data_IF_814292220258
#
_entry.id   IF_814292220258
#
_cell.length_a   1.000
_cell.length_b   1.000
_cell.length_c   1.000
_cell.angle_alpha   90.00
_cell.angle_beta   90.00
_cell.angle_gamma   90.00
#
_symmetry.space_group_name_H-M   'P 1'
#
loop_
_entity.id
_entity.type
_entity.pdbx_description
1 polymer ?
#
# COMPACT_ATOMS: atom_id res chain seq x y z
N UNK A 1 -4.89 29.19 4.24
CA UNK A 1 -5.14 27.83 5.10
C UNK A 1 -3.81 27.21 4.80
N UNK A 2 -2.89 26.32 6.37
CA UNK A 2 -1.89 25.60 6.40
C UNK A 2 -1.83 24.90 4.95
N UNK A 3 -0.53 24.95 4.33
CA UNK A 3 -0.55 23.91 3.01
C UNK A 3 -1.33 22.59 3.25
N UNK A 4 -0.53 22.08 4.69
CA UNK A 4 -0.63 20.44 5.28
C UNK A 4 -2.03 20.33 5.04
N UNK A 5 -3.24 21.47 5.52
CA UNK A 5 -4.40 20.92 5.82
C UNK A 5 -5.40 20.67 4.60
N UNK A 6 -4.72 21.63 3.90
CA UNK A 6 -5.10 21.57 2.40
C UNK A 6 -4.98 20.03 1.71
N UNK A 7 -3.43 19.33 1.58
CA UNK A 7 -3.91 18.50 1.03
C UNK A 7 -4.17 17.22 1.50
N UNK A 8 -4.14 17.64 3.04
CA UNK A 8 -5.14 16.04 3.87
C UNK A 8 -6.57 16.47 3.80
N UNK A 9 -7.22 17.60 3.70
CA UNK A 9 -8.34 17.73 3.33
C UNK A 9 -8.77 17.57 1.89
N UNK A 10 -8.03 17.67 0.82
CA UNK A 10 -8.17 17.44 -0.70
C UNK A 10 -8.10 15.74 -0.68
N UNK A 11 -7.53 14.42 -0.18
CA UNK A 11 -7.25 13.31 -0.31
C UNK A 11 -8.84 12.91 0.54
N UNK A 12 -9.23 13.32 1.70
CA UNK A 12 -10.22 13.06 2.19
C UNK A 12 -11.54 13.14 1.12
N UNK A 13 -11.75 14.38 0.39
CA UNK A 13 -12.35 14.72 -0.23
C UNK A 13 -12.49 13.59 -1.70
N UNK A 14 -11.66 13.23 -2.10
CA UNK A 14 -11.62 12.20 -3.02
C UNK A 14 -12.02 10.93 -2.52
N UNK A 15 -11.37 10.57 -1.13
CA UNK A 15 -12.40 9.77 -0.24
C UNK A 15 -13.73 8.99 -0.29
N UNK A 16 -13.94 10.17 0.19
CA UNK A 16 -15.49 10.65 0.81
C UNK A 16 -16.37 10.74 -0.74
N UNK A 17 -15.87 11.24 -1.71
CA UNK A 17 -16.25 10.64 -2.68
C UNK A 17 -16.33 9.49 -3.52
N UNK A 18 -15.30 8.70 -3.40
CA UNK A 18 -15.55 7.56 -3.89
C UNK A 18 -16.31 6.91 -2.78
N UNK A 19 -16.89 6.65 -1.74
CA UNK A 19 -17.11 6.22 -0.62
C UNK A 19 -18.90 6.41 -0.44
N UNK A 20 -19.37 7.81 -1.18
CA UNK A 20 -20.53 8.30 -1.64
C UNK A 20 -20.55 7.27 -2.99
N UNK A 21 -20.07 7.46 -4.24
CA UNK A 21 -20.11 6.45 -5.36
C UNK A 21 -20.61 5.30 -5.36
N UNK A 22 -19.29 4.65 -4.00
CA UNK A 22 -19.55 3.23 -3.63
C UNK A 22 -21.41 2.53 -3.39
N UNK A 23 -21.63 3.54 -2.02
CA UNK A 23 -22.66 3.43 -1.60
C UNK A 23 -23.71 2.94 -2.53
N UNK A 24 -24.25 3.57 -3.87
CA UNK A 24 -25.04 3.92 -4.50
C UNK A 24 -25.15 2.27 -5.28
N UNK A 25 -23.83 1.19 -5.04
CA UNK A 25 -23.68 0.37 -6.12
C UNK A 25 -24.31 -0.69 -5.43
N UNK A 26 -24.09 -1.99 -6.11
CA UNK A 26 -24.47 -3.81 -5.23
C UNK A 26 -23.55 -4.23 -4.71
N UNK A 27 -22.05 -3.70 -4.93
CA UNK A 27 -20.96 -4.17 -4.13
C UNK A 27 -20.17 -2.97 -4.43
N UNK A 28 -20.08 -1.98 -2.79
CA UNK A 28 -19.29 -1.03 -2.58
C UNK A 28 -17.97 -1.08 -2.64
N UNK A 29 -17.35 -2.74 -2.52
CA UNK A 29 -15.68 -3.25 -2.02
C UNK A 29 -15.74 -3.41 -3.71
N UNK A 30 -16.32 -3.12 -4.64
CA UNK A 30 -15.61 -3.91 -5.95
C UNK A 30 -15.81 -2.59 -6.65
N UNK A 31 -16.81 -1.65 -6.61
CA UNK A 31 -16.24 -0.49 -6.98
C UNK A 31 -14.82 0.06 -6.08
N UNK A 32 -15.14 0.45 -4.91
CA UNK A 32 -13.60 0.80 -4.04
C UNK A 32 -12.61 0.82 -5.10
N UNK A 33 -12.60 -1.03 -5.63
CA UNK A 33 -11.05 -1.35 -5.71
C UNK A 33 -10.93 -1.00 -7.01
N UNK A 34 -12.16 -0.85 -8.18
CA UNK A 34 -11.92 -0.72 -9.49
C UNK A 34 -11.90 0.94 -10.09
N UNK A 35 -11.98 1.53 -8.79
CA UNK A 35 -11.41 3.08 -8.76
C UNK A 35 -11.03 3.76 -8.24
N UNK A 36 -9.78 3.32 -8.42
CA UNK A 36 -8.68 3.84 -7.12
C UNK A 36 -8.66 4.16 -5.90
N UNK A 37 -9.22 3.84 -4.98
CA UNK A 37 -9.82 3.86 -3.43
C UNK A 37 -7.99 3.64 -3.00
N UNK A 38 -7.24 2.89 -3.29
CA UNK A 38 -5.85 2.73 -2.52
C UNK A 38 -5.11 4.05 -2.32
N UNK A 39 -5.65 4.98 -3.45
CA UNK A 39 -4.36 5.48 -3.85
C UNK A 39 -4.76 7.18 -2.70
N UNK A 40 -5.63 7.68 -2.55
CA UNK A 40 -5.81 8.50 -0.97
C UNK A 40 -5.87 7.96 -0.15
N UNK A 41 -5.99 6.38 0.05
CA UNK A 41 -6.07 5.79 1.24
C UNK A 41 -4.22 5.88 1.75
N UNK A 42 -3.15 6.16 0.48
CA UNK A 42 -2.13 5.61 1.11
C UNK A 42 -1.51 7.13 0.95
N UNK A 43 -2.19 7.91 0.39
CA UNK A 43 -1.76 9.26 0.39
C UNK A 43 -1.87 9.86 2.32
N UNK A 44 -3.67 9.74 2.82
CA UNK A 44 -3.83 9.81 3.76
C UNK A 44 -2.70 8.94 5.22
N UNK A 45 -2.43 7.85 4.94
CA UNK A 45 -1.34 7.08 5.47
C UNK A 45 0.04 7.75 5.74
N UNK A 46 0.37 8.09 4.48
CA UNK A 46 1.63 8.74 4.40
C UNK A 46 1.35 9.97 5.49
N UNK A 47 0.85 10.93 5.32
CA UNK A 47 0.42 12.05 5.98
C UNK A 47 0.73 11.78 7.32
N UNK A 48 -0.13 11.03 7.66
CA UNK A 48 -0.69 10.47 9.44
C UNK A 48 0.75 9.93 9.81
N UNK A 49 1.39 9.17 9.00
CA UNK A 49 2.85 8.47 9.13
C UNK A 49 3.58 9.28 9.71
N UNK A 50 4.11 10.87 8.83
CA UNK A 50 4.69 11.72 8.88
C UNK A 50 4.34 12.21 10.28
N UNK A 51 3.40 12.62 10.26
CA UNK A 51 2.96 13.63 11.22
C UNK A 51 2.84 12.78 12.46
N UNK A 52 3.04 11.95 12.94
CA UNK A 52 2.04 10.87 13.59
C UNK A 52 3.16 11.56 15.43
N UNK A 53 4.30 11.74 15.01
CA UNK A 53 5.19 12.12 16.13
C UNK A 53 5.37 13.92 16.63
N UNK A 54 5.11 14.72 15.32
CA UNK A 54 5.40 16.33 15.46
C UNK A 54 3.81 16.64 15.21
N UNK A 55 2.82 16.18 15.54
CA UNK A 55 1.60 16.75 14.77
C UNK A 55 0.43 15.84 15.70
N UNK A 56 -0.27 15.98 17.15
CA UNK A 56 -1.31 15.82 17.49
C UNK A 56 -1.25 14.12 17.87
N UNK A 57 -0.31 13.68 18.35
CA UNK A 57 -0.20 11.90 17.88
C UNK A 57 -0.98 11.17 17.79
N UNK A 58 -2.17 11.16 19.43
CA UNK A 58 -2.94 10.47 19.49
C UNK A 58 -4.08 10.27 18.15
N UNK A 59 -4.17 11.67 17.72
CA UNK A 59 -5.14 11.56 16.49
C UNK A 59 -4.63 10.99 15.16
N UNK A 60 -3.55 11.84 15.15
CA UNK A 60 -2.58 10.84 13.71
C UNK A 60 -2.77 9.66 14.04
N UNK A 61 -2.09 8.97 15.01
CA UNK A 61 -1.99 7.52 15.37
C UNK A 61 -3.36 6.75 14.79
N UNK A 62 -4.37 7.23 15.73
CA UNK A 62 -5.84 7.24 15.07
C UNK A 62 -6.27 6.85 13.61
N UNK A 63 -6.14 8.22 13.11
CA UNK A 63 -6.26 8.41 11.55
C UNK A 63 -5.78 7.45 11.04
N UNK A 64 -4.33 7.03 11.03
CA UNK A 64 -3.52 6.43 10.55
C UNK A 64 -4.19 4.72 10.66
N UNK A 65 -4.56 4.27 11.87
CA UNK A 65 -5.55 2.69 12.15
C UNK A 65 -6.77 3.08 11.15
N UNK A 66 -7.20 3.90 10.63
CA UNK A 66 -8.15 3.52 9.83
C UNK A 66 -8.21 3.95 8.77
N UNK A 67 -7.03 4.35 8.23
CA UNK A 67 -6.76 4.33 6.41
C UNK A 67 -5.80 2.63 6.14
N UNK A 68 -5.47 2.82 7.24
CA UNK A 68 -4.59 1.51 7.24
C UNK A 68 -5.47 0.30 7.15
N UNK A 69 -6.11 0.16 8.03
CA UNK A 69 -7.35 -0.80 7.72
C UNK A 69 -8.06 -1.07 6.21
N UNK A 70 -8.50 0.29 6.13
CA UNK A 70 -9.10 -0.21 4.39
C UNK A 70 -7.86 -0.09 3.74
N UNK A 71 -7.00 0.11 3.41
CA UNK A 71 -5.96 -0.22 2.56
C UNK A 71 -5.56 -1.49 2.64
N UNK A 72 -5.28 -2.07 3.87
CA UNK A 72 -4.71 -3.50 4.26
C UNK A 72 -6.27 -4.94 3.18
N UNK A 73 -7.35 -3.98 3.66
CA UNK A 73 -8.30 -5.02 3.33
C UNK A 73 -8.59 -5.16 1.62
N UNK A 74 -8.81 -3.61 1.15
CA UNK A 74 -8.24 -3.61 -0.34
C UNK A 74 -7.55 -4.19 -1.13
N UNK A 75 -5.82 -4.16 -0.19
CA UNK A 75 -4.79 -5.19 -0.94
C UNK A 75 -5.27 -6.42 -0.70
N UNK A 76 -5.72 -7.04 0.36
CA UNK A 76 -6.59 -8.24 0.09
C UNK A 76 -7.35 -8.81 -1.30
N UNK A 77 -8.32 -8.15 -1.62
CA UNK A 77 -9.08 -8.07 -2.39
C UNK A 77 -8.34 -7.78 -3.91
N UNK A 78 -7.57 -7.26 -4.19
CA UNK A 78 -6.33 -6.67 -5.17
C UNK A 78 -5.27 -7.65 -5.59
N UNK A 79 -4.70 -8.25 -4.56
CA UNK A 79 -4.39 -9.94 -4.25
C UNK A 79 -4.44 -10.87 -4.97
N UNK A 80 -5.91 -11.12 -4.65
CA UNK A 80 -6.82 -12.45 -5.02
C UNK A 80 -7.03 -11.90 -6.52
N UNK A 81 -7.62 -10.82 -6.95
CA UNK A 81 -7.81 -10.52 -8.33
C UNK A 81 -6.47 -10.21 -9.29
N UNK A 82 -5.84 -10.02 -8.36
CA UNK A 82 -4.54 -9.85 -9.60
C UNK A 82 -3.69 -11.11 -9.78
N UNK A 83 -4.06 -12.35 -8.95
CA UNK A 83 -3.49 -14.30 -8.83
C UNK A 83 -4.26 -14.25 -10.11
N UNK A 84 -5.74 -14.30 -9.59
CA UNK A 84 -6.99 -14.99 -10.58
C UNK A 84 -6.96 -14.57 -12.15
N UNK A 85 -6.28 -12.87 -12.35
CA UNK A 85 -6.02 -12.68 -13.75
C UNK A 85 -5.20 -13.18 -14.35
N UNK A 86 -4.05 -13.80 -13.58
CA UNK A 86 -2.42 -14.58 -14.12
C UNK A 86 -3.03 -15.97 -14.44
N UNK A 87 -3.78 -16.00 -13.44
CA UNK A 87 -4.30 -17.40 -13.80
C UNK A 87 -5.33 -17.93 -14.71
N UNK A 88 -5.91 -17.13 -15.52
CA UNK A 88 -7.09 -17.03 -16.09
C UNK A 88 -7.02 -17.75 -17.42
N UNK A 89 -6.19 -17.47 -18.18
CA UNK A 89 -5.65 -18.30 -19.26
C UNK A 89 -4.99 -19.42 -19.26
N UNK A 90 -4.48 -19.77 -17.93
CA UNK A 90 -3.34 -20.42 -18.16
C UNK A 90 -4.28 -21.87 -18.13
N UNK A 91 -4.19 -22.66 -18.90
CA UNK A 91 -5.12 -24.06 -18.86
C UNK A 91 -4.58 -25.01 -18.16
N UNK A 92 -3.34 -25.06 -17.46
CA UNK A 92 -2.61 -26.04 -16.71
C UNK A 92 -2.78 -26.24 -15.42
N UNK A 93 -3.89 -24.73 -15.34
CA UNK A 93 -3.92 -24.50 -13.79
C UNK A 93 -5.44 -25.28 -13.71
N UNK A 94 -5.86 -26.40 -12.55
CA UNK A 94 -6.93 -26.49 -12.45
C UNK A 94 -8.15 -25.60 -12.47
N UNK A 95 -9.11 -26.37 -12.90
CA UNK A 95 -10.67 -25.14 -12.54
C UNK A 95 -10.88 -25.27 -11.28
N UNK A 96 -10.75 -26.24 -10.44
CA UNK A 96 -10.93 -26.15 -8.93
C UNK A 96 -10.22 -25.48 -8.31
N UNK A 97 -9.19 -25.64 -8.55
CA UNK A 97 -8.12 -24.33 -8.13
C UNK A 97 -8.20 -22.80 -8.39
N UNK A 98 -9.29 -22.77 -9.18
CA UNK A 98 -9.69 -21.06 -9.76
C UNK A 98 -10.79 -20.75 -8.88
N UNK A 99 -11.71 -21.85 -8.96
CA UNK A 99 -12.51 -21.62 -8.39
C UNK A 99 -12.54 -21.29 -7.00
N UNK A 100 -11.68 -22.17 -5.99
CA UNK A 100 -10.81 -21.87 -4.49
C UNK A 100 -10.52 -20.86 -4.19
N UNK A 101 -9.68 -19.89 -5.48
CA UNK A 101 -9.44 -18.21 -5.69
C UNK A 101 -10.58 -17.28 -5.71
N UNK A 102 -11.94 -17.70 -6.50
CA UNK A 102 -13.32 -16.84 -6.47
C UNK A 102 -13.74 -16.71 -5.14
N UNK A 103 -13.79 -17.71 -4.50
CA UNK A 103 -14.39 -18.04 -3.16
C UNK A 103 -13.29 -16.93 -2.21
N UNK A 104 -12.11 -17.66 -2.21
CA UNK A 104 -11.34 -16.45 -1.38
C UNK A 104 -11.57 -14.61 -1.97
N UNK A 105 -11.51 -14.66 -2.76
CA UNK A 105 -11.60 -13.58 -3.46
C UNK A 105 -13.70 -12.76 -2.73
N UNK A 106 -14.18 -13.55 -3.15
CA UNK A 106 -15.37 -13.06 -2.34
C UNK A 106 -15.67 -12.86 -1.16
N UNK A 107 -14.81 -14.05 -0.24
CA UNK A 107 -14.82 -13.94 1.34
C UNK A 107 -14.04 -12.54 1.49
N UNK A 108 -13.10 -12.27 0.90
CA UNK A 108 -12.05 -10.92 0.92
C UNK A 108 -13.01 -9.46 0.30
N UNK A 109 -14.01 -9.49 -0.05
CA UNK A 109 -14.79 -8.38 -0.61
C UNK A 109 -16.15 -8.44 0.32
N UNK A 110 -16.33 -9.44 0.83
CA UNK A 110 -17.05 -9.94 2.03
C UNK A 110 -16.98 -8.97 3.22
N UNK A 111 -15.27 -9.02 3.42
CA UNK A 111 -14.74 -8.80 4.61
C UNK A 111 -14.77 -6.99 4.69
N UNK A 112 -14.60 -6.56 3.23
CA UNK A 112 -14.49 -5.25 3.19
C UNK A 112 -15.76 -4.20 3.08
N UNK A 113 -16.70 -4.82 2.44
CA UNK A 113 -18.21 -4.49 3.11
C UNK A 113 -18.39 -4.34 4.55
N UNK A 114 -18.39 -5.96 5.16
CA UNK A 114 -18.61 -5.68 6.77
C UNK A 114 -17.66 -4.57 7.06
N UNK A 115 -16.43 -4.20 7.02
CA UNK A 115 -15.61 -3.38 7.54
C UNK A 115 -15.82 -2.15 7.00
N UNK A 116 -16.29 -1.78 5.97
CA UNK A 116 -16.92 -0.37 5.54
C UNK A 116 -18.33 0.11 6.46
N UNK A 117 -19.01 -0.70 7.25
CA UNK A 117 -20.17 -0.91 8.19
C UNK A 117 -20.05 -0.96 9.04
N UNK A 118 -18.79 -2.06 9.99
CA UNK A 118 -18.64 -1.81 11.32
C UNK A 118 -18.25 -0.34 11.67
N UNK A 119 -17.11 -0.10 10.38
CA UNK A 119 -16.36 1.14 11.11
C UNK A 119 -16.80 2.37 10.67
N UNK A 120 -18.46 2.34 10.30
CA UNK A 120 -19.27 3.72 9.96
C UNK A 120 -18.50 4.80 9.03
N UNK A 121 -17.80 3.59 7.61
CA UNK A 121 -17.64 4.70 6.56
C UNK A 121 -18.72 4.49 5.60
N UNK A 122 -19.98 3.56 5.70
CA UNK A 122 -20.74 3.36 5.08
C UNK A 122 -22.14 2.57 5.89
N UNK A 123 -23.08 2.32 5.66
CA UNK A 123 -24.53 2.38 6.10
C UNK A 123 -24.98 3.11 7.02
N UNK A 124 -26.40 3.08 7.68
CA UNK A 124 -27.06 3.77 8.27
C UNK A 124 -26.50 4.86 9.36
N UNK A 125 -25.13 4.25 10.31
CA UNK A 125 -24.51 4.93 11.10
C UNK A 125 -23.19 5.38 11.01
N UNK A 126 -23.03 5.74 9.08
CA UNK A 126 -22.15 6.32 9.10
C UNK A 126 -21.49 7.98 8.96
N UNK A 127 -21.25 7.56 9.95
CA UNK A 127 -20.21 8.99 10.30
C UNK A 127 -18.69 8.83 10.65
N UNK A 128 -18.44 8.13 9.86
CA UNK A 128 -16.35 8.39 9.95
C UNK A 128 -16.15 9.48 9.29
N UNK A 129 -16.33 9.67 8.26
CA UNK A 129 -15.88 11.01 7.73
C UNK A 129 -16.43 12.25 8.14
N UNK A 130 -17.44 12.45 8.78
CA UNK A 130 -17.49 13.56 9.26
C UNK A 130 -16.72 13.46 10.88
N UNK A 131 -16.50 12.37 11.68
CA UNK A 131 -15.42 12.35 12.95
C UNK A 131 -14.06 12.64 12.35
N UNK A 132 -13.58 12.30 10.71
CA UNK A 132 -12.16 12.57 10.41
C UNK A 132 -12.43 14.50 10.00
N UNK A 133 -13.78 14.84 9.52
CA UNK A 133 -13.86 16.45 9.87
C UNK A 133 -13.55 17.14 10.79
N UNK A 134 -14.09 16.69 11.78
CA UNK A 134 -14.39 17.15 13.09
C UNK A 134 -12.65 17.07 14.21
N UNK A 135 -12.27 16.23 13.34
CA UNK A 135 -10.88 15.83 13.50
C UNK A 135 -9.54 16.72 13.18
N UNK A 136 -9.60 17.24 11.92
CA UNK A 136 -9.60 18.03 10.95
C UNK A 136 -9.53 19.72 11.07
N UNK A 137 -10.93 19.50 11.79
CA UNK A 137 -10.82 21.15 12.34
C UNK A 137 -10.27 21.63 13.65
N UNK A 138 -10.32 20.85 14.59
CA UNK A 138 -9.63 20.94 15.78
C UNK A 138 -8.35 20.60 15.89
N UNK A 139 -7.89 20.47 14.54
CA UNK A 139 -5.53 20.32 14.76
C UNK A 139 -5.64 21.38 13.98
N UNK A 140 -4.30 22.01 15.28
CA UNK A 140 -3.38 23.21 14.61
C UNK A 140 -2.58 22.53 13.89
N UNK A 141 -2.16 22.65 12.68
CA UNK A 141 -1.91 21.75 11.42
C UNK A 141 -0.57 22.44 11.74
N UNK A 142 0.71 21.65 10.98
CA UNK A 142 1.89 22.64 10.84
C UNK A 142 1.99 22.99 9.78
N UNK A 143 3.02 24.25 9.70
CA UNK A 143 3.42 25.73 9.08
C UNK A 143 4.64 24.77 8.67
N UNK A 144 4.80 25.26 7.16
CA UNK A 144 6.18 24.41 6.37
C UNK A 144 6.98 24.33 7.02
N UNK A 145 7.96 25.03 8.05
CA UNK A 145 9.31 24.73 8.44
C UNK A 145 8.60 23.29 9.29
N UNK A 146 7.62 23.01 10.04
CA UNK A 146 7.71 22.01 10.82
C UNK A 146 7.10 20.80 10.33
N UNK A 147 6.26 21.01 8.81
CA UNK A 147 6.03 20.09 7.66
C UNK A 147 7.56 19.39 7.43
N UNK A 148 8.47 20.37 6.91
CA UNK A 148 9.99 20.52 6.38
C UNK A 148 10.82 19.65 7.53
N UNK A 149 10.53 19.54 9.10
CA UNK A 149 11.42 18.81 9.79
C UNK A 149 10.71 17.28 9.98
N UNK A 150 9.41 17.32 10.01
CA UNK A 150 8.60 16.32 9.91
C UNK A 150 8.64 15.19 9.41
N UNK A 151 8.94 15.52 7.74
CA UNK A 151 9.75 14.85 6.78
C UNK A 151 10.92 14.56 7.00
N UNK A 152 11.97 14.99 7.20
CA UNK A 152 13.16 15.02 7.50
C UNK A 152 13.42 13.86 8.43
N UNK A 153 12.94 13.96 9.27
CA UNK A 153 12.94 13.34 10.86
C UNK A 153 12.46 11.72 10.38
N UNK A 154 11.15 11.92 9.29
CA UNK A 154 10.64 10.60 8.67
C UNK A 154 11.65 10.16 8.40
N UNK A 155 12.35 10.44 7.12
CA UNK A 155 12.86 10.22 6.41
C UNK A 155 14.01 9.13 6.50
N UNK A 156 14.92 10.17 7.72
CA UNK A 156 15.80 9.39 8.48
C UNK A 156 15.51 8.56 9.21
N UNK A 157 14.36 8.08 9.92
CA UNK A 157 14.08 6.89 10.44
C UNK A 157 13.95 5.91 9.43
N UNK A 158 13.10 5.77 8.74
CA UNK A 158 12.63 5.08 7.84
C UNK A 158 13.85 4.73 6.83
N UNK A 159 14.63 5.01 6.54
CA UNK A 159 16.32 4.76 5.95
C UNK A 159 16.86 4.40 7.21
N UNK A 160 17.37 4.51 8.33
CA UNK A 160 17.58 3.61 9.55
C UNK A 160 16.81 2.25 9.60
N UNK A 161 15.65 2.19 9.55
CA UNK A 161 14.93 0.93 9.15
C UNK A 161 14.60 -0.17 8.50
N UNK A 162 15.13 0.36 7.00
CA UNK A 162 15.43 0.03 5.79
C UNK A 162 16.89 -0.50 5.75
N UNK A 163 18.20 0.13 6.42
CA UNK A 163 19.25 0.02 6.54
C UNK A 163 19.57 -1.22 7.38
N UNK A 164 18.48 -1.44 8.41
CA UNK A 164 18.85 -2.14 8.85
C UNK A 164 17.97 -3.63 8.74
N UNK A 165 16.38 -3.27 7.83
CA UNK A 165 16.25 -4.94 7.54
C UNK A 165 17.21 -5.52 5.92
N UNK A 166 17.77 -4.50 5.22
CA UNK A 166 18.60 -5.27 4.30
C UNK A 166 19.90 -5.74 5.17
N UNK A 167 20.62 -6.29 6.35
CA UNK A 167 21.18 -6.71 6.76
C UNK A 167 20.78 -7.62 7.92
N UNK A 168 19.54 -8.29 7.28
CA UNK A 168 18.90 -9.50 8.35
C UNK A 168 19.11 -10.63 6.79
N UNK A 169 18.65 -11.65 6.99
CA UNK A 169 18.86 -13.00 5.88
C UNK A 169 17.42 -12.90 5.49
N UNK A 170 17.69 -12.78 4.15
CA UNK A 170 16.31 -12.67 2.70
C UNK A 170 15.91 -14.60 2.87
N UNK A 171 15.01 -15.03 3.60
CA UNK A 171 14.42 -16.04 3.55
C UNK A 171 13.04 -16.56 3.17
N UNK A 172 12.24 -15.18 3.42
CA UNK A 172 10.45 -15.67 3.15
C UNK A 172 10.24 -14.58 1.96
N UNK A 173 9.33 -14.70 0.99
CA UNK A 173 8.98 -13.92 -0.40
C UNK A 173 8.25 -12.86 0.59
N UNK A 174 7.28 -13.47 1.60
CA UNK A 174 5.91 -12.60 2.19
C UNK A 174 7.19 -11.39 3.51
N UNK A 175 7.56 -12.10 4.40
CA UNK A 175 8.24 -11.77 5.70
C UNK A 175 9.28 -11.00 4.85
N UNK A 176 10.13 -11.16 4.01
CA UNK A 176 11.72 -10.23 3.85
C UNK A 176 11.49 -9.90 2.30
N UNK A 177 11.09 -10.21 1.61
CA UNK A 177 11.15 -9.48 -0.06
C UNK A 177 9.62 -8.19 -0.13
N UNK A 178 8.51 -8.34 0.60
CA UNK A 178 7.52 -7.71 0.59
C UNK A 178 7.65 -6.62 1.70
N UNK A 179 8.02 -7.37 2.75
CA UNK A 179 7.74 -5.46 3.99
C UNK A 179 9.16 -5.06 3.69
N UNK A 180 10.09 -5.89 3.07
CA UNK A 180 11.31 -5.08 3.03
C UNK A 180 10.89 -3.43 1.43
N UNK A 181 10.30 -4.27 0.45
CA UNK A 181 9.75 -3.86 -0.56
C UNK A 181 8.49 -2.42 -0.23
N UNK A 182 7.89 -2.97 1.27
CA UNK A 182 6.72 -2.01 1.82
C UNK A 182 7.58 -1.16 2.55
N UNK A 183 8.65 -1.44 3.38
CA UNK A 183 9.30 -0.25 4.18
C UNK A 183 10.42 0.95 2.65
N UNK A 184 10.50 0.58 2.19
CA UNK A 184 11.39 1.43 0.81
C UNK A 184 10.42 2.18 -0.20
N UNK A 185 8.87 1.58 -0.20
CA UNK A 185 7.95 2.56 -0.87
C UNK A 185 7.34 3.36 -0.68
N UNK A 186 7.70 3.36 1.45
CA UNK A 186 7.03 4.74 1.66
C UNK A 186 7.54 5.98 1.61
N UNK A 187 8.85 5.56 1.11
CA UNK A 187 9.93 6.67 1.22
C UNK A 187 9.30 7.61 -0.73
N UNK A 188 9.25 6.87 -1.83
CA UNK A 188 8.22 7.66 -2.88
C UNK A 188 6.85 7.70 -2.83
N UNK A 189 6.33 7.32 -1.20
CA UNK A 189 4.80 7.78 -1.12
C UNK A 189 4.79 9.02 -0.56
N UNK A 190 5.82 9.44 0.10
CA UNK A 190 6.00 10.39 0.94
C UNK A 190 5.79 11.80 0.32
N UNK A 191 6.77 12.05 -1.22
CA UNK A 191 6.36 13.15 -2.23
C UNK A 191 4.97 13.25 -2.92
N UNK A 192 4.38 11.85 -2.78
CA UNK A 192 3.35 12.38 -3.76
C UNK A 192 2.41 12.41 -2.45
N UNK A 193 2.30 12.14 -1.31
CA UNK A 193 1.08 12.33 -0.20
C UNK A 193 1.82 13.84 0.22
N UNK A 194 2.78 14.51 0.16
CA UNK A 194 3.71 15.56 0.24
C UNK A 194 3.24 16.94 -0.68
N UNK A 195 2.35 16.78 -1.35
CA UNK A 195 2.72 17.64 -2.87
C UNK A 195 3.53 19.09 -2.70
N UNK A 196 4.88 19.08 -3.26
CA UNK A 196 5.48 20.24 -3.10
C UNK A 196 6.51 20.45 -1.93
N UNK A 197 6.67 19.48 -0.75
CA UNK A 197 7.05 20.01 0.09
C UNK A 197 8.35 18.74 -0.11
N UNK A 198 8.18 18.05 -1.18
CA UNK A 198 9.46 16.91 -1.24
C UNK A 198 9.82 17.13 -2.65
N UNK A 199 11.06 17.62 -3.30
CA UNK A 199 11.43 17.56 -4.43
C UNK A 199 12.62 16.78 -5.02
N UNK A 200 13.28 16.61 -5.54
CA UNK A 200 14.53 16.08 -6.72
C UNK A 200 15.04 17.38 -7.13
N UNK A 201 16.60 17.10 -6.49
CA UNK A 201 17.57 17.76 -7.15
C UNK A 201 19.15 17.20 -7.22
N UNK A 202 19.46 17.29 -8.70
CA UNK A 202 20.78 16.87 -9.38
C UNK A 202 22.46 17.20 -8.54
N UNK A 203 23.06 16.50 -7.92
CA UNK A 203 24.43 16.63 -7.02
C UNK A 203 24.99 17.09 -8.64
N UNK A 204 26.02 17.92 -8.31
CA UNK A 204 27.32 18.51 -9.43
C UNK A 204 28.15 17.39 -10.13
N UNK A 205 28.61 16.66 -9.18
CA UNK A 205 28.78 15.04 -9.16
C UNK A 205 28.13 13.92 -8.88
N UNK A 206 27.52 13.58 -9.71
CA UNK A 206 27.03 12.44 -9.95
C UNK A 206 27.62 10.86 -9.68
N UNK A 207 27.78 10.18 -8.42
CA UNK A 207 28.08 8.61 -8.59
C UNK A 207 27.93 7.96 -9.71
N UNK A 208 29.02 7.66 -10.85
CA UNK A 208 29.24 6.77 -11.53
C UNK A 208 28.12 4.71 -10.93
N UNK A 209 28.16 4.65 -9.54
CA UNK A 209 27.40 3.69 -9.36
C UNK A 209 25.80 3.98 -9.33
N UNK A 210 25.45 5.44 -9.89
CA UNK A 210 24.08 5.34 -9.50
C UNK A 210 23.22 5.69 -11.50
N UNK A 211 24.22 6.10 -12.18
CA UNK A 211 23.80 6.65 -13.40
C UNK A 211 22.87 5.19 -14.26
N UNK A 212 23.58 3.60 -13.38
CA UNK A 212 22.74 2.95 -14.64
C UNK A 212 21.33 2.66 -13.51
N UNK A 213 21.04 3.58 -13.01
CA UNK A 213 19.42 3.50 -12.55
C UNK A 213 18.73 4.41 -13.07
N UNK A 214 19.33 5.49 -13.75
CA UNK A 214 18.59 6.24 -14.45
C UNK A 214 17.88 5.94 -15.91
N UNK A 215 17.58 4.79 -16.05
CA UNK A 215 16.36 4.16 -17.15
C UNK A 215 14.90 4.81 -17.75
N UNK A 216 14.64 4.51 -18.62
CA UNK A 216 13.29 5.22 -18.76
C UNK A 216 12.13 5.21 -18.39
N UNK A 217 11.65 3.55 -17.41
CA UNK A 217 11.08 3.33 -16.94
C UNK A 217 11.21 3.83 -15.47
N UNK A 218 12.18 4.69 -14.91
CA UNK A 218 12.61 5.09 -13.67
C UNK A 218 12.42 6.39 -14.12
N UNK A 219 12.67 7.47 -15.18
CA UNK A 219 12.81 9.23 -15.34
C UNK A 219 11.01 9.34 -15.63
N UNK A 220 10.70 8.36 -16.64
CA UNK A 220 9.19 8.40 -16.73
C UNK A 220 8.33 7.82 -15.82
N UNK A 221 8.77 7.50 -14.90
CA UNK A 221 7.83 6.71 -13.71
C UNK A 221 6.78 8.13 -13.42
N UNK A 222 5.61 8.09 -13.30
CA UNK A 222 4.59 9.25 -13.14
C UNK A 222 5.34 9.62 -10.87
N UNK A 223 5.57 8.18 -10.23
CA UNK A 223 5.80 8.27 -9.10
C UNK A 223 7.04 8.94 -8.54
N UNK A 224 8.08 9.52 -9.88
CA UNK A 224 9.01 10.42 -9.94
C UNK A 224 8.77 11.35 -10.75
N UNK A 225 7.73 11.73 -11.06
CA UNK A 225 7.50 12.87 -11.27
C UNK A 225 6.91 13.99 -10.54
N UNK A 226 7.55 14.54 -9.58
CA UNK A 226 7.38 15.72 -8.27
C UNK A 226 6.76 16.96 -8.79
N UNK A 227 5.99 17.35 -8.36
CA UNK A 227 4.63 18.79 -8.52
C UNK A 227 5.52 19.42 -7.77
N UNK A 228 6.16 20.85 -8.33
CA UNK A 228 6.22 22.04 -8.04
C UNK A 228 5.17 22.62 -7.73
N UNK A 229 5.31 23.21 -6.20
CA UNK A 229 4.03 24.17 -5.98
C UNK A 229 4.36 25.52 -5.77
N UNK A 230 4.17 26.60 -6.00
CA UNK A 230 4.98 27.70 -6.29
C UNK A 230 5.44 28.80 -4.98
N UNK A 231 3.88 27.91 -4.10
CA UNK A 231 3.71 28.73 -2.50
C UNK A 231 4.77 27.98 -1.32
N UNK A 232 5.38 27.17 -1.65
CA UNK A 232 5.85 25.88 -0.80
C UNK A 232 7.55 26.43 -1.05
N UNK A 233 7.91 27.01 0.09
CA UNK A 233 9.44 27.48 -0.08
C UNK A 233 10.79 26.18 1.00
N UNK A 234 9.82 25.77 1.57
CA UNK A 234 10.92 24.84 2.24
C UNK A 234 10.59 23.50 2.17
N UNK A 235 11.66 23.25 1.02
CA UNK A 235 11.50 22.12 0.54
C UNK A 235 12.16 21.16 1.30
N UNK A 236 11.95 19.93 1.36
CA UNK A 236 13.02 18.63 1.38
C UNK A 236 13.25 18.28 -0.17
N UNK A 237 15.00 18.13 -0.17
CA UNK A 237 15.69 18.09 -1.34
C UNK A 237 16.49 16.53 -1.39
N UNK A 238 15.62 15.71 -2.32
CA UNK A 238 16.58 14.07 -2.96
C UNK A 238 17.29 14.52 -3.72
N UNK A 239 18.42 13.82 -3.62
CA UNK A 239 19.45 13.23 -4.85
C UNK A 239 17.99 12.76 -5.85
N UNK A 240 18.54 13.13 -7.07
CA UNK A 240 17.26 12.44 -7.84
C UNK A 240 17.99 10.75 -8.77
N UNK A 241 19.39 10.84 -8.74
CA UNK A 241 19.82 9.69 -9.35
C UNK A 241 19.66 8.45 -8.09
N UNK A 242 19.91 8.60 -6.76
CA UNK A 242 19.73 7.78 -5.67
C UNK A 242 18.07 7.21 -6.00
N UNK A 243 16.99 8.87 -5.84
CA UNK A 243 15.62 8.39 -6.09
C UNK A 243 15.07 7.24 -7.28
N UNK A 244 15.92 7.58 -8.47
CA UNK A 244 15.87 6.76 -9.09
C UNK A 244 16.21 5.21 -8.99
N UNK A 245 17.40 5.00 -8.42
CA UNK A 245 17.79 4.30 -7.77
C UNK A 245 16.85 3.12 -6.63
N UNK A 246 16.50 3.80 -5.58
CA UNK A 246 15.30 3.92 -4.84
C UNK A 246 13.87 3.26 -5.86
N UNK A 247 13.58 4.47 -6.44
CA UNK A 247 12.36 3.78 -7.03
C UNK A 247 13.07 2.32 -8.08
N UNK A 248 13.92 2.18 -8.66
CA UNK A 248 14.32 0.83 -9.48
C UNK A 248 14.10 -0.37 -8.22
N UNK A 249 14.51 -0.51 -7.18
CA UNK A 249 14.63 -1.40 -6.00
C UNK A 249 13.12 -1.62 -5.99
N UNK A 250 12.28 -0.81 -5.64
CA UNK A 250 10.82 -1.04 -5.64
C UNK A 250 9.91 -1.79 -6.33
N UNK A 251 10.48 -1.34 -7.83
CA UNK A 251 10.14 -2.09 -9.05
C UNK A 251 10.75 -3.72 -8.56
N UNK A 252 11.57 -3.82 -9.09
CA UNK A 252 12.64 -5.07 -8.54
C UNK A 252 11.89 -6.37 -7.69
N UNK A 253 11.80 -5.98 -6.05
CA UNK A 253 11.63 -6.35 -5.39
C UNK A 253 9.86 -6.74 -5.40
N UNK A 254 9.45 -5.80 -6.10
CA UNK A 254 7.84 -5.98 -6.89
C UNK A 254 7.87 -7.32 -7.62
N UNK A 255 8.40 -7.23 -8.48
CA UNK A 255 8.43 -8.68 -9.57
C UNK A 255 8.44 -9.44 -8.96
N UNK A 256 9.73 -9.68 -7.85
CA UNK A 256 10.32 -11.05 -7.34
C UNK A 256 8.89 -11.46 -6.57
N UNK A 257 8.51 -10.51 -5.73
CA UNK A 257 7.45 -10.88 -4.54
C UNK A 257 6.13 -11.38 -5.00
N UNK A 258 5.71 -10.53 -6.29
CA UNK A 258 4.43 -10.92 -7.36
C UNK A 258 4.67 -12.21 -8.28
N UNK A 259 5.98 -12.65 -8.29
CA UNK A 259 6.84 -14.15 -9.03
C UNK A 259 6.28 -14.93 -8.03
N UNK A 260 6.85 -14.65 -6.89
CA UNK A 260 6.81 -16.00 -5.58
C UNK A 260 5.97 -16.09 -5.13
N UNK A 261 4.93 -14.87 -4.66
CA UNK A 261 3.74 -15.31 -4.51
C UNK A 261 2.45 -16.18 -5.24
N UNK A 262 2.68 -15.73 -6.67
CA UNK A 262 1.84 -16.69 -7.20
C UNK A 262 2.29 -18.29 -7.04
N UNK A 263 3.57 -18.49 -7.33
CA UNK A 263 4.31 -19.84 -7.26
C UNK A 263 4.17 -20.39 -5.82
N UNK A 264 3.76 -19.44 -4.45
CA UNK A 264 4.16 -20.47 -3.19
C UNK A 264 1.88 -20.21 -3.22
N UNK A 265 0.90 -19.48 -3.95
CA UNK A 265 -0.30 -19.54 -3.58
C UNK A 265 -0.67 -20.75 -4.57
N UNK A 266 -0.11 -21.60 -5.39
CA UNK A 266 -0.49 -22.29 -6.51
C UNK A 266 0.09 -23.82 -5.43
N UNK A 267 0.98 -23.72 -5.17
CA UNK A 267 1.63 -24.86 -4.21
C UNK A 267 0.88 -25.02 -2.95
N UNK A 268 0.33 -24.10 -2.07
CA UNK A 268 -0.87 -24.27 -1.32
C UNK A 268 -1.77 -24.84 -1.47
N UNK A 269 -2.86 -24.27 -2.90
CA UNK A 269 -3.95 -25.17 -3.12
C UNK A 269 -3.50 -26.15 -3.89
N UNK A 270 -2.42 -26.43 -4.39
CA UNK A 270 -2.33 -27.61 -4.73
C UNK A 270 -1.61 -28.48 -3.65
N UNK A 271 -1.37 -28.84 -2.94
CA UNK A 271 -1.51 -29.49 -1.63
C UNK A 271 -2.60 -29.75 -0.75
N UNK A 272 -3.20 -28.85 -0.81
CA UNK A 272 -4.56 -28.92 -0.23
C UNK A 272 -5.68 -29.51 -0.99
N UNK A 273 -5.59 -29.63 -2.23
CA UNK A 273 -6.11 -30.37 -3.20
C UNK A 273 -6.33 -32.07 -3.30
N UNK A 274 -4.34 -32.11 -3.59
CA UNK A 274 -4.08 -33.39 -3.84
C UNK A 274 -3.06 -34.10 -2.87
N UNK A 275 -3.24 -33.56 -1.94
CA UNK A 275 -2.69 -33.76 -0.51
C UNK A 275 -1.06 -34.57 -0.67
N UNK A 276 -0.52 -33.62 -1.79
CA UNK A 276 1.02 -33.32 -1.77
C UNK A 276 1.69 -33.13 -0.62
N UNK A 277 2.81 -33.52 -0.61
CA UNK A 277 4.11 -32.92 0.29
C UNK A 277 4.05 -31.11 -0.33
N UNK A 278 4.90 -30.43 0.77
CA UNK A 278 5.15 -29.18 0.33
C UNK A 278 6.39 -29.18 -1.06
N UNK A 279 7.03 -29.68 -0.87
CA UNK A 279 8.10 -30.00 -2.40
C UNK A 279 7.70 -30.10 -3.68
N UNK A 280 6.61 -31.43 -3.74
CA UNK A 280 5.68 -31.89 -4.96
C UNK A 280 4.82 -31.11 -5.39
N UNK A 281 4.13 -30.50 -4.60
CA UNK A 281 3.28 -29.11 -4.50
C UNK A 281 3.71 -28.06 -5.42
N UNK A 282 4.73 -27.44 -4.58
CA UNK A 282 5.90 -26.20 -5.44
C UNK A 282 6.40 -27.20 -6.71
N UNK A 283 6.85 -28.25 -7.00
CA UNK A 283 7.60 -28.61 -8.31
C UNK A 283 6.49 -28.57 -9.07
N UNK A 284 4.96 -29.18 -8.73
CA UNK A 284 4.01 -29.32 -9.83
C UNK A 284 3.58 -27.25 -10.03
N UNK A 285 3.43 -26.32 -9.58
CA UNK A 285 2.73 -25.51 -9.10
C UNK A 285 4.21 -24.62 -10.54
N UNK A 286 5.32 -24.88 -10.08
CA UNK A 286 6.40 -24.23 -11.47
C UNK A 286 6.38 -24.81 -12.46
N UNK A 287 5.98 -26.04 -12.60
CA UNK A 287 5.75 -26.74 -13.86
C UNK A 287 4.26 -26.55 -14.68
N UNK A 288 3.18 -26.10 -13.53
CA UNK A 288 1.80 -25.29 -14.38
C UNK A 288 2.52 -24.15 -14.87
N UNK A 289 3.04 -23.22 -14.12
CA UNK A 289 3.53 -21.92 -14.45
C UNK A 289 4.42 -21.59 -15.45
N UNK A 290 5.25 -22.34 -15.92
CA UNK A 290 5.90 -22.82 -17.32
C UNK A 290 7.40 -22.70 -16.93
N UNK A 291 8.25 -22.80 -17.84
CA UNK A 291 9.62 -22.64 -17.69
C UNK A 291 10.46 -21.55 -17.28
N UNK A 292 9.67 -20.65 -17.44
CA UNK A 292 10.42 -19.43 -17.38
C UNK A 292 10.03 -18.57 -15.83
N UNK A 293 9.21 -19.79 -14.94
CA UNK A 293 8.64 -19.71 -13.48
C UNK A 293 10.28 -20.16 -12.62
N UNK A 294 10.62 -19.10 -11.87
CA UNK A 294 11.93 -19.27 -10.99
C UNK A 294 11.70 -19.92 -9.75
N UNK A 295 12.10 -20.72 -9.16
CA UNK A 295 12.17 -21.32 -7.94
C UNK A 295 12.08 -20.35 -7.02
N UNK A 296 11.80 -20.87 -5.61
CA UNK A 296 11.75 -19.26 -4.46
C UNK A 296 12.94 -19.56 -4.20
N UNK A 297 14.43 -20.75 -4.48
CA UNK A 297 15.58 -20.28 -4.30
C UNK A 297 16.11 -18.97 -5.17
N UNK A 298 15.48 -19.61 -6.20
CA UNK A 298 16.35 -18.49 -7.08
C UNK A 298 15.41 -16.88 -6.89
N UNK A 299 14.54 -17.05 -6.64
CA UNK A 299 13.93 -15.44 -6.07
C UNK A 299 14.63 -14.76 -5.02
N UNK A 300 14.70 -15.98 -4.22
CA UNK A 300 15.58 -15.31 -3.10
C UNK A 300 17.06 -14.28 -3.15
N UNK A 301 17.57 -15.59 -4.25
CA UNK A 301 19.37 -15.01 -4.01
C UNK A 301 18.95 -13.70 -5.15
N UNK A 302 18.32 -14.01 -6.04
CA UNK A 302 17.91 -12.70 -6.90
C UNK A 302 17.77 -11.53 -5.75
N UNK A 303 17.01 -11.99 -4.77
CA UNK A 303 16.22 -10.56 -4.08
C UNK A 303 17.76 -10.22 -2.85
N UNK A 304 18.86 -11.28 -2.48
CA UNK A 304 19.78 -10.85 -2.23
C UNK A 304 20.88 -10.23 -2.73
N UNK A 305 20.98 -10.67 -4.11
CA UNK A 305 21.99 -9.92 -4.56
C UNK A 305 21.46 -8.34 -5.13
N UNK A 306 20.14 -7.81 -5.53
CA UNK A 306 19.84 -6.87 -5.23
C UNK A 306 19.75 -5.69 -3.97
N UNK A 307 19.91 -6.31 -3.39
CA UNK A 307 20.18 -5.69 -2.03
C UNK A 307 21.31 -5.43 -1.60
N UNK A 308 22.35 -6.48 -1.84
CA UNK A 308 23.87 -6.13 -2.21
C UNK A 308 24.25 -4.61 -2.96
N UNK A 309 24.07 -4.76 -3.56
CA UNK A 309 24.21 -4.11 -5.03
C UNK A 309 23.56 -2.46 -4.32
N UNK A 310 22.05 -2.34 -4.20
CA UNK A 310 21.86 -0.87 -3.41
C UNK A 310 22.63 -0.94 -2.01
N UNK A 311 23.30 -1.41 -1.53
CA UNK A 311 24.06 -1.26 -0.41
C UNK A 311 25.37 -0.88 -0.63
N UNK A 312 26.15 -1.55 -1.56
CA UNK A 312 27.21 -1.09 -2.52
C UNK A 312 27.20 0.07 -3.27
N UNK A 313 26.26 0.18 -3.63
CA UNK A 313 25.69 1.62 -4.65
C UNK A 313 25.53 2.68 -3.56
N UNK A 314 25.62 2.37 -2.30
CA UNK A 314 25.55 3.86 -0.95
C UNK A 314 24.22 4.23 -1.19
N UNK A 315 23.02 3.51 -1.90
CA UNK A 315 21.78 4.31 -2.30
C UNK A 315 20.62 4.92 -1.53
N UNK A 316 20.94 4.48 -0.03
CA UNK A 316 19.84 5.06 0.78
C UNK A 316 20.67 5.96 1.90
N UNK A 317 22.17 6.59 1.76
CA UNK A 317 22.97 7.30 2.42
C UNK A 317 22.80 8.67 1.70
N UNK A 318 22.92 8.46 0.06
CA UNK A 318 23.04 9.26 -0.56
C UNK A 318 22.11 10.10 -1.08
N UNK A 319 20.48 9.18 -0.63
CA UNK A 319 19.00 9.80 -0.83
C UNK A 319 18.90 11.35 -0.06
N UNK A 320 18.78 11.08 1.31
CA UNK A 320 19.10 12.91 1.41
C UNK A 320 20.05 13.75 1.52
N UNK A 321 19.41 15.06 0.71
CA UNK A 321 20.97 15.85 0.62
C UNK A 321 21.53 16.25 2.14
N UNK A 322 22.70 16.71 2.20
CA UNK A 322 23.09 17.30 3.62
C UNK A 322 23.17 18.96 2.86
N UNK A 323 23.33 19.91 3.93
CA UNK A 323 23.51 21.43 3.75
C UNK A 323 24.44 21.77 3.25
N UNK A 324 25.43 20.68 2.99
CA UNK A 324 26.26 20.91 2.01
C UNK A 324 26.56 20.61 0.85
N UNK A 325 25.73 19.61 0.62
CA UNK A 325 26.06 19.15 -0.55
C UNK A 325 26.35 19.81 -2.10
N UNK A 326 27.20 19.73 -2.84
CA UNK A 326 27.36 20.59 -4.06
C UNK A 326 25.76 20.11 -5.07
N UNK A 327 25.26 20.95 -5.49
CA UNK A 327 24.27 21.19 -6.37
C UNK A 327 23.70 21.54 -8.05
N UNK A 328 23.66 21.24 -8.85
CA UNK A 328 23.26 21.95 -10.05
C UNK A 328 22.46 22.70 -9.94
N UNK A 329 22.61 24.18 -9.82
CA UNK A 329 21.33 25.09 -9.75
C UNK A 329 20.90 25.59 -11.31
N UNK A 330 19.87 24.88 -11.40
CA UNK A 330 19.25 24.60 -12.81
C UNK A 330 18.44 26.29 -12.37
N UNK A 331 18.93 27.55 -13.26
CA UNK A 331 18.27 28.84 -13.18
C UNK A 331 16.77 28.49 -13.86
N UNK A 332 15.41 28.39 -13.24
CA UNK A 332 14.24 27.69 -13.96
C UNK A 332 13.65 29.43 -14.72
N UNK A 333 13.96 29.13 -15.96
CA UNK A 333 13.14 30.40 -16.64
C UNK A 333 11.73 30.26 -16.66
N UNK A 334 11.19 30.92 -15.45
CA UNK A 334 9.40 30.79 -15.75
C UNK A 334 9.35 31.47 -17.12
N UNK A 335 8.79 30.84 -17.78
CA UNK A 335 8.65 31.03 -19.05
C UNK A 335 7.25 31.27 -19.05
N UNK A 336 6.77 32.64 -18.88
CA UNK A 336 5.13 33.00 -18.76
C UNK A 336 5.06 33.04 -20.20
N UNK A 337 3.94 32.23 -20.42
CA UNK A 337 3.50 31.90 -22.03
C UNK A 337 2.27 32.73 -22.32
N UNK A 338 2.32 34.22 -23.23
CA UNK A 338 1.79 34.73 -23.60
C UNK A 338 0.25 34.07 -24.17
N UNK A 339 -1.08 34.47 -23.56
CA UNK A 339 -2.80 33.90 -24.02
C UNK A 339 -2.30 35.01 -25.34
N UNK A 340 -2.37 34.17 -26.22
CA UNK A 340 -3.01 34.62 -27.79
C UNK A 340 -4.45 33.47 -27.93
N UNK A 341 -5.07 34.38 -28.55
CA UNK A 341 -6.96 33.93 -29.01
C UNK A 341 -6.53 33.07 -30.66
N UNK A 342 -7.17 32.20 -30.55
CA UNK A 342 -7.15 31.79 -32.32
C UNK A 342 -7.94 31.76 -33.39
N UNK A 343 -7.55 31.78 -34.20
CA UNK A 343 -8.85 31.98 -35.09
C UNK A 343 -8.51 30.88 -36.77
N UNK A 344 -9.65 29.86 -37.30
CA UNK A 344 -9.06 28.98 -38.18
C UNK A 344 -8.60 28.33 -39.25
N UNK A 345 -8.28 27.29 -40.01
CA UNK A 345 -8.62 27.15 -41.78
C UNK A 345 -8.17 25.67 -41.53
N UNK A 346 -8.69 24.87 -42.47
CA UNK A 346 -9.51 23.51 -42.91
C UNK A 346 -8.41 22.89 -43.44
N UNK A 347 -8.21 21.15 -42.98
CA UNK A 347 -8.13 20.34 -44.20
C UNK A 347 -6.61 20.09 -44.63
N UNK A 348 -6.10 18.67 -44.37
CA UNK A 348 -6.62 17.38 -45.23
C UNK A 348 -5.77 16.72 -44.78
N UNK A 349 -6.23 15.19 -44.50
CA UNK A 349 -5.91 13.93 -44.78
C UNK A 349 -5.23 12.84 -46.16
N UNK A 350 -4.25 12.12 -46.46
CA UNK A 350 -4.43 10.96 -46.15
C UNK A 350 -2.84 10.55 -45.79
N UNK A 351 -2.26 9.24 -45.19
CA UNK A 351 -2.88 7.77 -45.73
C UNK A 351 -2.16 7.07 -44.10
N UNK A 352 -1.97 5.90 -44.16
CA UNK A 352 -1.46 4.64 -43.44
C UNK A 352 -0.54 3.69 -44.85
N UNK A 353 0.01 2.62 -43.71
CA UNK A 353 0.09 1.61 -43.66
C UNK A 353 1.24 1.00 -42.73
N UNK A 354 1.15 0.29 -41.71
CA UNK A 354 1.46 -0.91 -41.30
C UNK A 354 2.90 -0.90 -40.13
N UNK A 355 3.45 -2.01 -39.65
CA UNK A 355 2.76 -2.54 -38.85
C UNK A 355 3.98 -2.92 -37.80
N UNK A 356 4.26 -4.47 -36.76
CA UNK A 356 3.85 -4.15 -35.41
C UNK A 356 5.10 -4.14 -34.49
N UNK A 357 4.91 -4.08 -33.06
CA UNK A 357 5.35 -4.67 -31.83
C UNK A 357 4.69 -4.34 -30.97
N UNK A 358 4.74 -5.48 -29.73
CA UNK A 358 3.39 -5.82 -29.00
C UNK A 358 4.55 -5.14 -27.18
N UNK A 359 3.99 -4.43 -26.82
CA UNK A 359 3.79 -3.80 -25.51
C UNK A 359 2.50 -4.63 -24.21
N UNK A 360 2.32 -5.19 -23.76
CA UNK A 360 1.56 -5.72 -22.68
C UNK A 360 1.96 -4.73 -21.00
N UNK A 361 1.19 -3.66 -20.67
CA UNK A 361 0.96 -3.06 -19.42
C UNK A 361 -0.73 -2.97 -19.54
N UNK A 362 -1.51 -3.13 -18.73
CA UNK A 362 -2.42 -2.18 -17.99
C UNK A 362 -2.84 -1.14 -17.72
N UNK A 363 -3.01 -0.14 -18.56
CA UNK A 363 -3.41 1.32 -18.15
C UNK A 363 -5.21 0.42 -18.21
N UNK A 364 -6.02 0.80 -16.90
CA UNK A 364 -6.96 1.49 -16.48
C UNK A 364 -7.36 2.32 -17.10
N UNK A 365 -8.04 2.35 -18.57
CA UNK A 365 -9.20 3.47 -19.01
C UNK A 365 -10.75 3.23 -18.70
N UNK A 366 -11.35 4.05 -18.26
CA UNK A 366 -12.69 3.47 -17.42
C UNK A 366 -13.48 3.99 -18.93
N UNK A 367 -14.23 2.85 -19.75
CA UNK A 367 -15.01 3.38 -20.87
C UNK A 367 -16.31 2.97 -20.72
N UNK A 368 -17.09 4.29 -20.48
CA UNK A 368 -18.49 3.98 -19.89
C UNK A 368 -19.13 3.63 -22.06
N UNK A 369 -20.11 2.71 -21.78
CA UNK A 369 -20.91 2.00 -22.64
C UNK A 369 -21.63 1.75 -22.01
N UNK A 370 -22.61 2.94 -22.79
CA UNK A 370 -24.57 2.83 -22.86
C UNK A 370 -25.39 1.74 -23.44
N UNK A 371 -26.06 0.63 -22.33
CA UNK A 371 -26.78 -0.13 -22.55
C UNK A 371 -28.40 0.24 -22.78
N UNK A 372 -29.15 0.81 -23.98
CA UNK A 372 -30.33 0.74 -24.02
C UNK A 372 -31.19 -0.53 -23.21
N UNK A 373 -32.21 -0.35 -22.66
CA UNK A 373 -33.23 -1.40 -22.12
C UNK A 373 -34.34 -1.84 -23.10
N UNK A 374 -34.45 -2.67 -23.77
CA UNK A 374 -35.58 -2.81 -24.48
C UNK A 374 -36.79 -3.97 -23.34
N UNK A 375 -37.88 -3.44 -23.67
CA UNK A 375 -39.01 -3.76 -22.70
C UNK A 375 -39.78 -5.08 -23.41
N UNK A 376 -40.28 -5.80 -22.48
CA UNK A 376 -40.62 -6.88 -22.93
C UNK A 376 -42.13 -7.28 -21.70
N UNK A 377 -43.27 -7.72 -22.34
CA UNK A 377 -44.37 -7.31 -20.87
C UNK A 377 -44.80 -8.94 -20.68
N UNK A 378 -45.22 -9.14 -19.15
CA UNK A 378 -46.64 -9.86 -18.53
C UNK A 378 -46.84 -11.04 -19.09
N UNK A 379 -47.44 -11.87 -18.13
CA UNK A 379 -47.76 -11.71 -17.24
C UNK A 379 -47.68 -12.63 -15.78
N UNK A 380 -48.10 -12.34 -14.92
CA UNK A 380 -48.75 -12.34 -13.73
C UNK A 380 -49.98 -13.43 -13.13
N UNK A 381 -49.70 -14.12 -12.59
CA UNK A 381 -50.96 -14.88 -11.74
C UNK A 381 -51.60 -14.75 -10.58
N UNK A 382 -52.33 -14.93 -10.28
CA UNK A 382 -53.50 -15.04 -9.20
C UNK A 382 -54.33 -16.20 -8.34
N UNK A 383 -53.95 -16.54 -7.24
CA UNK A 383 -54.53 -15.87 -5.96
C UNK A 383 -54.69 -16.91 -4.89
N UNK A 384 -54.86 -16.89 -3.35
CA UNK A 384 -55.52 -17.15 -2.52
C UNK A 384 -55.12 -19.11 -2.40
N UNK A 385 -55.84 -19.68 -1.09
CA UNK A 385 -56.21 -19.03 0.05
C UNK A 385 -55.50 -20.07 0.97
N UNK A 386 -55.71 -19.45 2.76
CA UNK A 386 -55.26 -20.92 3.97
C UNK A 386 -56.72 -21.79 3.62
N UNK A 387 -56.88 -22.75 4.73
CA UNK A 387 -57.19 -22.35 6.00
C UNK A 387 -56.11 -23.31 6.82
N UNK A 388 -56.58 -23.28 8.10
CA UNK A 388 -55.86 -24.00 9.39
C UNK A 388 -56.34 -24.68 10.74
N UNK A 389 -56.26 -25.52 11.33
CA UNK A 389 -56.27 -26.12 12.35
C UNK A 389 -55.04 -26.44 13.43
N UNK A 390 -55.78 -26.57 14.90
CA UNK A 390 -55.07 -27.21 16.33
C UNK A 390 -53.63 -27.31 16.90
N UNK A 391 -53.41 -27.27 17.20
CA UNK A 391 -52.64 -27.73 18.73
C UNK A 391 -53.13 -28.99 19.15
N UNK A 392 -52.24 -29.83 19.82
CA UNK A 392 -52.78 -29.97 21.21
C UNK A 392 -51.45 -29.65 22.35
N UNK A 393 -51.25 -29.07 23.09
CA UNK A 393 -50.61 -29.35 24.67
C UNK A 393 -49.53 -30.81 24.67
N UNK A 394 -48.27 -30.70 25.85
CA UNK A 394 -47.91 -30.75 26.70
C UNK A 394 -46.21 -30.08 27.13
N UNK A 395 -46.01 -29.93 28.36
CA UNK A 395 -45.87 -30.24 29.65
C UNK A 395 -44.80 -30.79 29.61
N UNK A 396 -43.54 -30.29 29.76
CA UNK A 396 -42.49 -31.53 30.64
C UNK A 396 -41.38 -30.22 31.60
N UNK A 397 -41.65 -30.73 32.37
CA UNK A 397 -40.47 -29.53 33.91
C UNK A 397 -39.54 -29.94 33.76
N UNK A 398 -38.02 -29.16 34.01
CA UNK A 398 -37.35 -29.46 34.53
C UNK A 398 -36.27 -28.55 35.24
N UNK A 399 -36.16 -28.40 36.44
CA UNK A 399 -35.45 -27.12 37.54
C UNK A 399 -34.01 -27.86 37.25
N UNK A 400 -33.11 -26.67 37.29
CA UNK A 400 -31.43 -27.06 37.92
C UNK A 400 -31.22 -25.69 38.40
N UNK A 401 -30.32 -25.57 39.78
CA UNK A 401 -30.28 -23.96 40.32
C UNK A 401 -28.87 -23.54 40.02
N UNK A 402 -28.55 -22.87 40.13
CA UNK A 402 -27.42 -21.93 40.69
C UNK A 402 -25.64 -22.39 41.42
N UNK A 403 -24.62 -21.99 40.52
CA UNK A 403 -23.96 -21.44 41.37
C UNK A 403 -22.72 -20.76 40.16
N UNK A 404 -22.43 -19.42 40.97
CA UNK A 404 -21.19 -18.82 40.55
C UNK A 404 -20.38 -19.44 41.85
N UNK A 405 -19.15 -18.86 41.46
CA UNK A 405 -18.35 -18.40 42.68
C UNK A 405 -16.96 -17.81 42.49
N UNK A 406 -16.77 -16.23 42.83
CA UNK A 406 -15.74 -15.13 42.85
C UNK A 406 -15.05 -15.88 43.94
N UNK A 407 -13.25 -15.86 44.07
CA UNK A 407 -12.81 -14.90 44.65
C UNK A 407 -11.35 -15.17 44.28
N UNK A 408 -10.13 -13.87 45.11
CA UNK A 408 -8.99 -13.81 44.96
C UNK A 408 -8.09 -14.26 46.16
N UNK A 409 -6.49 -14.73 45.48
CA UNK A 409 -5.79 -14.44 46.38
C UNK A 409 -4.27 -14.52 45.34
N UNK A 410 -3.21 -13.50 45.06
CA UNK A 410 -2.18 -12.72 45.94
C UNK A 410 -1.69 -13.80 46.70
N UNK A 411 -0.41 -14.04 46.37
CA UNK A 411 1.03 -14.34 47.20
C UNK A 411 1.97 -13.48 47.21
N UNK A 412 2.99 -12.75 47.79
CA UNK A 412 3.89 -11.70 47.68
C UNK A 412 5.05 -13.10 48.52
N UNK A 413 6.23 -12.93 47.36
CA UNK A 413 7.07 -13.35 48.56
C UNK A 413 8.77 -12.70 47.85
N UNK A 414 8.98 -12.76 49.25
CA UNK A 414 10.61 -11.34 49.43
C UNK A 414 12.21 -12.25 49.82
N UNK A 415 12.97 -11.67 50.13
CA UNK A 415 14.44 -12.26 50.68
C UNK A 415 14.83 -13.29 49.58
N UNK A 416 16.53 -13.42 49.33
CA UNK A 416 17.28 -13.04 50.62
C UNK A 416 18.91 -12.21 49.80
N UNK A 417 19.57 -11.28 50.04
CA UNK A 417 20.84 -10.94 49.64
C UNK A 417 21.90 -12.30 50.17
N UNK A 418 22.91 -11.68 49.23
CA UNK A 418 24.39 -12.50 49.87
C UNK A 418 25.12 -11.41 49.13
N UNK A 419 26.83 -10.94 49.54
CA UNK A 419 27.39 -9.91 49.51
C UNK A 419 29.24 -10.32 49.98
N UNK A 420 29.88 -10.63 48.81
CA UNK A 420 31.21 -10.24 49.49
C UNK A 420 32.10 -9.58 48.12
N UNK A 421 32.61 -8.28 48.47
CA UNK A 421 33.89 -7.56 48.43
C UNK A 421 34.83 -8.56 48.13
N UNK A 422 36.06 -7.31 47.75
CA UNK A 422 37.15 -7.19 48.14
C UNK A 422 38.08 -6.53 46.63
N UNK A 423 38.10 -5.07 46.39
CA UNK A 423 39.03 -4.55 47.16
C UNK A 423 40.30 -3.67 46.13
N UNK A 424 40.80 -2.93 45.63
CA UNK A 424 41.68 -1.69 45.51
C UNK A 424 42.22 -2.16 44.08
N UNK A 425 43.13 -1.62 43.28
CA UNK A 425 43.83 -0.51 43.83
C UNK A 425 44.21 0.58 42.29
N UNK A 426 44.15 1.94 42.60
CA UNK A 426 45.24 3.03 41.17
C UNK A 426 46.15 2.30 39.99
N UNK A 427 46.50 2.59 38.87
CA UNK A 427 46.81 4.24 38.68
C UNK A 427 46.34 4.36 37.38
N UNK A 428 46.57 6.09 37.38
CA UNK A 428 46.52 6.80 36.05
C UNK A 428 48.09 7.26 36.11
N UNK A 429 48.25 7.91 35.14
CA UNK A 429 48.70 8.09 33.40
C UNK A 429 50.29 8.16 33.66
N UNK A 430 50.91 7.90 32.02
CA UNK A 430 51.92 8.53 31.51
C UNK A 430 51.53 8.46 30.06
N UNK A 431 51.73 9.53 29.16
CA UNK A 431 52.13 10.22 28.01
C UNK A 431 53.17 9.27 27.02
N UNK A 432 52.92 9.22 25.76
CA UNK A 432 53.59 9.39 24.72
C UNK A 432 52.74 9.48 22.76
#
# INVERSE_FOLDING_TARGET
>A
MKHSKQLFTHYMTLWARLLQQSAGQADPATYLLTHDARTPLFYLQGMTRVLMHEHNPKKMRRLNEWFKKMEDALGAMDYYTNILKDFKSNRKIPQTIKHDLIEKLKSATANLNTLLVELGWLGENANRVQKVHQYNQEMDWLGQKNVLLALKNRYQSDIRSIARHMKRPIEEIERDVHELRRDVRWLSIYPQAFKGFVNMQTVESIPESLLKYATPETIDSPYNQLAHVANINKVLYLNTHAYYAMSWLIAQLGVLKDSGLRLLTLAELLQTHQKLSKAQALKNAQTMLGTTQPSVEDLLNTARGLIVQVQNDKVFSQLLLSKNTPVIKITQVIKATPTNKPSPTTRTTPATPASPKTRATPIIKASTTTRATVVTKVPATKTRTAPAAKAPTATTTRTTTRATPTNKARTTTTRKTSATQVVKKTTKPTQS
#
